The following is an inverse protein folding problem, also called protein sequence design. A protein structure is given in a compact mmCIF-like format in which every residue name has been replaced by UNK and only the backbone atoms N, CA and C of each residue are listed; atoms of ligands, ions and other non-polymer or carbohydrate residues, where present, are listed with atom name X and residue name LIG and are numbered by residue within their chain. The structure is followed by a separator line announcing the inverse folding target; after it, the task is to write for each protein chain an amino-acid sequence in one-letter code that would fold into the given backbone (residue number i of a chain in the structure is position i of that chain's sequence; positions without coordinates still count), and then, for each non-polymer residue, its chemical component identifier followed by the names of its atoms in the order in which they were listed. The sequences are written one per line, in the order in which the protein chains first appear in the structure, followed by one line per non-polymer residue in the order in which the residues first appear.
data_IF_111840530435
#
_entry.id   IF_111840530435
#
_cell.length_a   1.000
_cell.length_b   1.000
_cell.length_c   1.000
_cell.angle_alpha   90.00
_cell.angle_beta   90.00
_cell.angle_gamma   90.00
#
_symmetry.space_group_name_H-M   'P 1'
#
loop_
_entity.id
_entity.type
_entity.pdbx_description
1 polymer ?
#
# COMPACT_ATOMS: atom_id res chain seq x y z
N UNK A 1 -6.22 6.93 -30.41
CA UNK A 1 -5.65 7.53 -29.33
C UNK A 1 -5.65 7.10 -27.96
N UNK A 2 -7.27 7.01 -27.19
CA UNK A 2 -7.36 6.28 -26.44
C UNK A 2 -6.70 4.27 -26.57
N UNK A 3 -6.97 3.71 -27.08
CA UNK A 3 -6.35 2.32 -27.59
C UNK A 3 -4.65 2.52 -28.32
N UNK A 4 -4.23 3.47 -28.70
CA UNK A 4 -3.05 3.66 -29.12
C UNK A 4 -2.21 3.64 -27.95
N UNK A 5 -2.70 4.92 -26.93
CA UNK A 5 -2.35 5.39 -25.54
C UNK A 5 -2.50 3.40 -24.63
N UNK A 6 -3.22 3.01 -24.53
CA UNK A 6 -3.26 1.85 -23.67
C UNK A 6 -2.50 0.41 -24.53
N UNK A 7 -2.36 1.06 -25.46
CA UNK A 7 -1.00 -0.37 -26.36
C UNK A 7 0.08 0.10 -25.79
N UNK A 8 0.73 1.35 -26.26
CA UNK A 8 1.64 1.48 -25.33
C UNK A 8 2.52 1.13 -24.21
N UNK A 9 1.23 1.66 -23.27
CA UNK A 9 1.33 1.43 -21.73
C UNK A 9 1.22 -0.31 -21.34
N UNK A 10 0.41 -1.19 -22.36
CA UNK A 10 0.61 -2.78 -22.36
C UNK A 10 2.14 -3.12 -22.41
N UNK A 11 2.93 -2.73 -23.71
CA UNK A 11 4.12 -2.46 -24.42
C UNK A 11 5.32 -2.12 -23.08
N UNK A 12 5.03 -1.07 -22.29
CA UNK A 12 6.02 -1.21 -21.12
C UNK A 12 5.96 -1.49 -19.99
N UNK A 13 4.56 -2.27 -19.60
CA UNK A 13 3.90 -2.64 -18.13
C UNK A 13 3.75 -4.01 -18.39
N UNK A 14 3.90 -4.82 -19.47
CA UNK A 14 3.43 -6.32 -19.71
C UNK A 14 2.24 -6.56 -19.15
N UNK A 15 2.42 -7.86 -18.10
CA UNK A 15 1.46 -8.19 -17.45
C UNK A 15 1.24 -7.60 -15.98
N UNK A 16 2.05 -6.78 -15.75
CA UNK A 16 1.32 -5.99 -14.48
C UNK A 16 0.56 -4.95 -14.80
N UNK A 17 0.14 -4.03 -16.02
CA UNK A 17 -1.03 -3.20 -16.24
C UNK A 17 -2.27 -3.97 -16.54
N UNK A 18 -3.39 -4.56 -15.81
CA UNK A 18 -4.15 -5.24 -16.41
C UNK A 18 -5.55 -4.03 -17.25
N UNK A 19 -6.26 -4.53 -17.92
CA UNK A 19 -6.41 -3.71 -18.65
C UNK A 19 -8.13 -4.48 -19.05
N UNK A 20 -9.07 -3.70 -18.64
CA UNK A 20 -10.64 -4.27 -18.79
C UNK A 20 -11.32 -3.81 -19.68
N UNK A 21 -11.91 -4.44 -20.78
CA UNK A 21 -12.42 -3.61 -21.80
C UNK A 21 -13.90 -4.51 -21.67
N UNK A 22 -15.27 -4.14 -21.64
CA UNK A 22 -16.66 -5.34 -22.22
C UNK A 22 -16.52 -4.69 -23.76
N UNK A 23 -16.26 -6.24 -24.25
CA UNK A 23 -16.03 -6.26 -25.76
C UNK A 23 -17.87 -6.68 -25.98
N UNK A 24 -18.79 -6.59 -25.06
CA UNK A 24 -20.05 -6.62 -25.39
C UNK A 24 -21.23 -5.32 -25.80
N UNK A 25 -20.45 -4.33 -25.40
CA UNK A 25 -20.97 -3.07 -25.26
C UNK A 25 -19.78 -1.95 -25.43
N UNK A 26 -19.92 -1.54 -27.03
CA UNK A 26 -19.10 -0.06 -27.45
C UNK A 26 -19.22 0.89 -26.69
N UNK A 27 -19.62 1.07 -25.75
CA UNK A 27 -20.23 2.48 -24.76
C UNK A 27 -19.58 2.48 -23.38
N UNK A 28 -19.03 0.80 -23.23
CA UNK A 28 -18.15 0.77 -21.47
C UNK A 28 -17.05 1.39 -21.48
N UNK A 29 -16.51 2.20 -20.66
CA UNK A 29 -15.53 2.52 -19.97
C UNK A 29 -14.19 1.90 -20.47
N UNK A 30 -13.04 1.90 -20.63
CA UNK A 30 -11.69 1.23 -20.32
C UNK A 30 -11.28 1.48 -19.10
N UNK A 31 -10.83 0.14 -18.03
CA UNK A 31 -10.30 0.13 -17.18
C UNK A 31 -9.33 -0.12 -16.66
N UNK A 32 -8.14 0.56 -16.36
CA UNK A 32 -6.50 0.56 -16.60
C UNK A 32 -6.47 -0.31 -14.68
N UNK A 33 -5.72 -0.83 -14.46
CA UNK A 33 -5.55 -1.30 -12.93
C UNK A 33 -3.96 -1.45 -13.29
N UNK A 34 -3.23 -1.24 -12.29
CA UNK A 34 -2.00 -1.58 -11.87
C UNK A 34 -1.48 -1.60 -10.48
N UNK A 35 -0.99 -2.77 -9.89
CA UNK A 35 0.05 -2.10 -8.55
C UNK A 35 1.22 -1.57 -8.37
N UNK A 36 1.56 -0.46 -8.00
CA UNK A 36 2.57 -0.36 -7.70
C UNK A 36 3.64 -0.14 -6.67
N UNK A 37 4.71 -0.55 -6.72
CA UNK A 37 5.71 -0.92 -5.50
C UNK A 37 7.01 -0.07 -5.84
N UNK A 38 7.75 0.26 -4.57
CA UNK A 38 8.98 0.29 -4.69
C UNK A 38 9.87 -0.60 -5.20
N UNK A 39 10.56 -0.11 -6.94
CA UNK A 39 11.55 -0.55 -7.59
C UNK A 39 12.93 -1.28 -6.50
N UNK A 40 13.36 -0.25 -5.74
CA UNK A 40 14.44 -0.56 -4.91
C UNK A 40 14.47 -1.62 -3.57
N UNK A 41 15.18 -2.51 -3.72
CA UNK A 41 14.91 -3.30 -2.74
C UNK A 41 15.88 -2.63 -1.49
N UNK A 42 16.11 -1.60 -1.25
CA UNK A 42 16.55 -0.38 -0.09
C UNK A 42 16.37 -0.04 1.24
N UNK A 43 14.68 -0.57 0.79
CA UNK A 43 13.81 -0.03 1.81
C UNK A 43 13.24 -1.74 2.45
N UNK A 44 13.19 -1.95 3.62
CA UNK A 44 12.54 -2.66 4.57
C UNK A 44 10.89 -2.96 4.24
N UNK A 45 10.84 -1.60 3.01
CA UNK A 45 9.14 -1.22 2.94
C UNK A 45 8.42 -1.70 1.78
N UNK A 46 7.67 -3.04 1.76
CA UNK A 46 6.84 -3.10 1.07
C UNK A 46 5.41 -2.33 0.71
N UNK A 47 5.67 -0.99 1.10
CA UNK A 47 4.30 -0.29 0.55
C UNK A 47 3.78 0.16 -0.77
N UNK A 48 2.41 -0.18 -0.65
CA UNK A 48 1.67 -0.25 -2.78
C UNK A 48 0.63 0.11 -2.16
N UNK A 49 0.04 0.35 -3.38
CA UNK A 49 -0.99 1.35 -3.59
C UNK A 49 -0.98 0.64 -4.97
N UNK A 50 -2.85 -0.04 -5.66
CA UNK A 50 -3.56 -0.10 -6.91
C UNK A 50 -3.77 1.06 -6.84
N UNK A 51 -3.53 0.95 -7.85
CA UNK A 51 -4.13 2.14 -9.02
C UNK A 51 -4.65 1.98 -9.95
N UNK A 52 -6.52 2.38 -10.05
CA UNK A 52 -7.24 2.43 -10.89
C UNK A 52 -7.60 3.57 -11.54
N UNK A 53 -7.63 3.45 -13.43
CA UNK A 53 -7.90 4.85 -14.06
C UNK A 53 -9.07 4.26 -14.67
N UNK A 54 -10.07 4.70 -14.73
CA UNK A 54 -11.41 4.66 -15.61
C UNK A 54 -11.66 5.60 -16.97
N UNK A 55 -11.62 4.83 -17.71
CA UNK A 55 -11.68 6.38 -19.27
C UNK A 55 -12.72 6.22 -19.60
N UNK A 56 -13.52 7.38 -19.78
CA UNK A 56 -14.52 7.71 -20.42
C UNK A 56 -14.42 7.16 -21.91
N UNK A 57 -15.46 7.53 -22.66
CA UNK A 57 -15.77 6.96 -24.23
C UNK A 57 -15.13 8.09 -24.89
N UNK A 58 -15.01 9.73 -23.86
CA UNK A 58 -15.02 10.63 -25.11
C UNK A 58 -13.54 11.32 -24.88
N UNK A 59 -12.48 10.23 -23.59
CA UNK A 59 -11.32 10.45 -23.54
C UNK A 59 -9.91 11.01 -25.00
N UNK A 60 -9.33 11.71 -25.30
CA UNK A 60 -8.92 12.61 -23.70
C UNK A 60 -9.95 13.69 -23.26
N UNK A 61 -10.60 13.97 -24.62
CA UNK A 61 -11.85 15.05 -24.44
C UNK A 61 -12.43 15.43 -22.92
N UNK A 62 -12.69 14.43 -22.22
CA UNK A 62 -12.95 14.10 -20.90
C UNK A 62 -12.33 13.68 -20.23
N UNK A 63 -11.67 13.97 -19.11
CA UNK A 63 -10.64 13.58 -18.34
C UNK A 63 -10.56 12.11 -17.95
N UNK A 64 -10.00 11.24 -17.53
CA UNK A 64 -9.57 9.88 -16.78
C UNK A 64 -10.39 10.39 -15.16
N UNK A 65 -11.07 9.27 -14.83
CA UNK A 65 -11.40 9.25 -13.16
C UNK A 65 -9.97 8.37 -12.45
N UNK A 66 -9.30 8.43 -11.60
CA UNK A 66 -8.50 7.94 -10.79
C UNK A 66 -8.73 7.81 -9.56
N UNK A 67 -8.73 6.15 -9.14
CA UNK A 67 -9.07 5.78 -7.59
C UNK A 67 -7.60 5.22 -7.36
N UNK A 68 -7.56 5.28 -6.15
CA UNK A 68 -6.16 5.00 -5.39
C UNK A 68 -7.12 4.39 -4.26
N UNK A 69 -6.56 2.72 -4.26
CA UNK A 69 -7.38 1.86 -3.80
C UNK A 69 -6.26 0.67 -2.66
N UNK A 70 -6.41 -0.04 -1.73
CA UNK A 70 -5.82 -1.01 -1.34
C UNK A 70 -4.44 -0.63 -0.98
N UNK A 71 -4.57 0.47 -0.55
CA UNK A 71 -2.99 0.81 0.01
C UNK A 71 -2.38 0.54 0.91
N UNK A 72 -1.08 -0.23 1.27
CA UNK A 72 -0.29 -0.59 2.55
C UNK A 72 0.91 0.08 2.57
N UNK A 73 1.29 0.34 3.87
CA UNK A 73 2.06 1.53 4.13
C UNK A 73 2.25 2.76 3.69
N UNK A 74 0.96 3.24 3.52
CA UNK A 74 0.71 4.43 3.24
C UNK A 74 -0.32 5.48 4.34
N UNK A 75 -0.19 5.86 4.71
CA UNK A 75 -1.22 6.84 5.67
C UNK A 75 -1.93 7.04 4.64
N UNK A 76 -3.50 7.53 5.57
CA UNK A 76 -4.60 8.41 4.24
C UNK A 76 -3.95 9.67 4.03
N UNK A 77 -3.61 10.71 4.76
CA UNK A 77 -2.88 12.19 4.81
C UNK A 77 -2.46 11.58 3.02
N UNK A 78 -1.12 11.16 3.45
CA UNK A 78 -0.57 10.87 2.13
C UNK A 78 -1.08 10.31 0.82
N UNK A 79 -2.06 9.74 0.90
CA UNK A 79 -2.98 9.01 0.05
C UNK A 79 -3.55 10.30 -0.51
N UNK A 80 -4.27 10.79 0.61
CA UNK A 80 -4.94 12.35 -0.18
C UNK A 80 -3.97 13.50 -0.79
N UNK A 81 -2.90 13.61 -0.33
CA UNK A 81 -1.87 14.40 -0.99
C UNK A 81 -1.50 13.75 -2.93
N UNK A 82 -1.54 12.70 -2.62
CA UNK A 82 -1.08 12.05 -4.11
C UNK A 82 -2.42 12.15 -4.71
N UNK A 83 -3.43 12.08 -4.30
CA UNK A 83 -5.26 12.17 -5.33
C UNK A 83 -5.24 13.65 -5.47
N UNK A 84 -4.70 14.92 -4.83
CA UNK A 84 -4.78 15.84 -5.22
C UNK A 84 -3.55 16.35 -6.04
N UNK A 85 -2.53 15.81 -5.99
CA UNK A 85 -1.36 15.86 -6.96
C UNK A 85 -2.13 15.46 -8.56
N UNK A 86 -2.42 14.01 -8.90
CA UNK A 86 -2.97 13.58 -9.42
C UNK A 86 -4.46 14.32 -10.22
N UNK A 87 -5.35 14.55 -9.32
CA UNK A 87 -6.43 15.54 -9.48
C UNK A 87 -6.34 17.04 -10.59
N UNK A 88 -4.86 17.85 -9.80
CA UNK A 88 -4.29 19.09 -10.59
C UNK A 88 -3.67 18.58 -11.71
N UNK A 89 -2.82 17.39 -11.79
CA UNK A 89 -1.74 16.99 -12.70
C UNK A 89 -3.05 16.88 -13.83
N UNK A 90 -4.14 15.94 -14.21
CA UNK A 90 -5.34 15.90 -14.89
C UNK A 90 -6.03 17.13 -15.40
N UNK A 91 -6.40 18.14 -14.07
CA UNK A 91 -6.93 19.43 -15.05
C UNK A 91 -5.67 20.44 -15.61
N UNK A 92 -4.80 20.19 -15.42
CA UNK A 92 -3.52 21.31 -16.46
C UNK A 92 -3.55 20.57 -17.63
N UNK A 93 -4.09 18.97 -17.93
CA UNK A 93 -3.91 18.42 -19.43
C UNK A 93 -4.98 18.05 -19.71
N UNK A 94 -5.72 19.00 -19.75
CA UNK A 94 -7.44 18.09 -20.56
C UNK A 94 -6.80 18.06 -21.93
N UNK A 95 -7.35 17.46 -22.85
CA UNK A 95 -7.43 16.65 -24.19
C UNK A 95 -6.01 16.25 -24.35
N UNK A 96 -5.30 16.00 -23.04
CA UNK A 96 -4.20 15.25 -23.91
C UNK A 96 -4.04 13.73 -23.25
N UNK A 97 -2.96 13.03 -23.81
CA UNK A 97 -2.62 11.78 -23.58
C UNK A 97 -1.86 11.46 -22.14
N UNK A 98 -2.53 11.46 -20.75
CA UNK A 98 -2.01 11.34 -19.78
C UNK A 98 -1.70 10.68 -18.71
N UNK A 99 -1.67 9.13 -19.22
CA UNK A 99 -1.84 7.63 -18.19
C UNK A 99 -0.52 7.36 -17.92
N UNK A 100 0.54 7.53 -18.83
CA UNK A 100 1.95 6.74 -18.52
C UNK A 100 2.27 7.98 -17.39
N UNK A 101 1.70 9.22 -17.49
CA UNK A 101 2.37 10.00 -16.65
C UNK A 101 1.94 10.20 -15.26
N UNK A 102 0.00 9.70 -14.84
CA UNK A 102 -0.52 9.48 -14.15
C UNK A 102 0.07 8.18 -13.21
N UNK A 103 0.47 6.89 -13.90
CA UNK A 103 1.45 5.87 -13.15
C UNK A 103 2.45 6.48 -13.12
N UNK A 104 3.58 7.39 -13.34
CA UNK A 104 4.65 7.69 -13.16
C UNK A 104 4.42 8.28 -11.62
N UNK A 105 3.39 9.38 -11.24
CA UNK A 105 3.29 10.62 -10.51
C UNK A 105 3.10 9.19 -9.37
N UNK A 106 2.52 8.38 -9.23
CA UNK A 106 2.50 7.24 -8.63
C UNK A 106 3.23 6.32 -8.32
N UNK A 107 4.08 6.09 -9.21
CA UNK A 107 5.04 5.12 -8.90
C UNK A 107 6.15 5.73 -8.28
N UNK A 108 6.74 7.30 -8.44
CA UNK A 108 7.62 8.24 -7.91
C UNK A 108 6.96 8.20 -6.85
N UNK A 109 5.67 8.25 -6.63
CA UNK A 109 5.24 9.09 -4.84
C UNK A 109 5.42 7.34 -3.54
N UNK A 110 5.29 6.50 -4.20
CA UNK A 110 5.71 5.23 -3.68
C UNK A 110 7.36 5.27 -3.38
N UNK A 111 7.96 5.17 -4.31
CA UNK A 111 9.69 5.43 -4.53
C UNK A 111 10.08 6.21 -3.33
N UNK A 112 9.32 7.56 -3.57
CA UNK A 112 10.18 8.89 -2.38
C UNK A 112 9.80 7.92 -1.15
N UNK A 113 10.65 7.26 -0.12
CA UNK A 113 10.48 6.92 0.66
C UNK A 113 10.27 8.22 1.50
N UNK A 114 8.81 7.54 2.03
CA UNK A 114 8.28 8.45 3.42
C UNK A 114 8.89 7.51 4.32
N UNK A 115 9.93 8.19 5.39
CA UNK A 115 10.77 7.18 5.95
C UNK A 115 9.85 6.79 7.14
N UNK A 116 8.93 7.14 7.21
CA UNK A 116 7.52 6.23 7.82
C UNK A 116 6.15 6.30 6.86
N UNK A 117 6.15 4.96 6.28
CA UNK A 117 5.04 5.36 5.67
C UNK A 117 3.80 5.35 6.79
N UNK A 118 3.61 4.54 7.64
CA UNK A 118 2.45 4.85 8.86
C UNK A 118 3.07 6.49 9.43
N UNK A 119 1.84 7.43 9.74
CA UNK A 119 1.66 8.66 10.20
C UNK A 119 2.15 8.77 12.08
N UNK A 120 1.79 7.22 12.06
CA UNK A 120 1.71 6.90 14.16
C UNK A 120 2.17 5.64 14.31
N UNK A 121 2.96 5.55 15.61
CA UNK A 121 2.98 4.26 15.98
C UNK A 121 1.69 3.71 16.60
N UNK A 122 1.06 2.58 16.52
CA UNK A 122 0.45 1.97 16.89
C UNK A 122 -0.01 1.19 18.70
N UNK A 123 0.95 1.82 19.10
CA UNK A 123 1.24 1.46 20.39
C UNK A 123 1.12 2.83 21.62
N UNK A 124 1.56 3.94 21.10
CA UNK A 124 1.55 4.83 21.64
C UNK A 124 0.91 5.99 20.86
N UNK A 125 0.33 5.99 19.68
CA UNK A 125 0.01 7.07 18.77
C UNK A 125 0.50 8.40 18.75
N UNK A 126 2.16 8.03 18.81
CA UNK A 126 2.87 8.98 19.08
C UNK A 126 3.69 8.99 17.40
N UNK A 127 3.82 10.21 16.55
CA UNK A 127 4.39 9.96 15.40
C UNK A 127 5.39 9.34 15.06
N UNK A 128 6.47 9.33 13.81
CA UNK A 128 7.67 8.98 13.65
C UNK A 128 8.45 10.12 13.41
N UNK A 129 9.62 10.14 13.68
CA UNK A 129 10.58 10.98 13.43
C UNK A 129 12.27 10.54 12.64
N UNK A 130 13.15 11.25 12.48
CA UNK A 130 14.07 10.90 12.08
C UNK A 130 15.27 10.41 13.14
N UNK A 131 15.03 11.09 14.59
CA UNK A 131 15.56 10.56 15.52
C UNK A 131 14.98 8.98 16.34
N UNK A 132 14.31 8.65 15.98
CA UNK A 132 13.31 7.59 16.48
C UNK A 132 13.93 6.18 15.65
N UNK A 133 14.41 5.37 16.71
CA UNK A 133 14.44 4.06 15.52
C UNK A 133 12.93 3.15 15.74
N UNK A 134 12.41 3.00 14.21
CA UNK A 134 11.31 2.00 13.98
C UNK A 134 11.54 1.00 13.56
N UNK A 135 10.86 -0.15 14.33
CA UNK A 135 10.52 -1.35 13.26
C UNK A 135 9.47 -1.53 12.59
N UNK A 136 9.89 -2.03 11.45
CA UNK A 136 9.00 -2.44 10.26
C UNK A 136 8.69 -3.65 10.47
N UNK A 137 7.52 -4.38 10.75
CA UNK A 137 7.10 -5.86 10.43
C UNK A 137 7.22 -6.19 9.20
N UNK A 138 7.98 -6.85 9.07
CA UNK A 138 8.57 -8.08 7.28
C UNK A 138 6.76 -7.92 6.60
N UNK A 139 5.49 -8.28 6.98
CA UNK A 139 4.83 -8.86 6.01
C UNK A 139 3.33 -8.08 6.48
N UNK A 140 3.31 -6.50 6.89
CA UNK A 140 2.27 -5.68 6.69
C UNK A 140 3.02 -3.84 6.71
N UNK A 141 3.96 -3.74 6.74
CA UNK A 141 4.56 -2.55 6.62
C UNK A 141 4.16 -1.35 7.69
N UNK A 142 3.60 -1.78 8.51
CA UNK A 142 3.22 -1.76 9.86
C UNK A 142 5.06 -0.76 10.51
N UNK A 143 4.98 0.37 10.69
CA UNK A 143 6.43 0.76 11.83
C UNK A 143 5.71 0.83 13.24
N UNK A 144 6.75 0.73 14.30
CA UNK A 144 6.57 1.02 15.62
C UNK A 144 7.65 1.13 16.15
N UNK A 145 7.49 1.87 16.70
CA UNK A 145 8.85 2.48 18.24
C UNK A 145 9.57 1.44 18.24
N UNK A 146 11.10 1.29 18.15
CA UNK A 146 11.76 0.01 18.80
C UNK A 146 10.95 -0.29 20.02
N UNK A 147 11.35 1.18 21.34
CA UNK A 147 10.95 0.75 22.61
C UNK A 147 9.45 0.49 22.86
N UNK A 148 8.89 0.62 21.84
CA UNK A 148 7.01 0.49 22.15
C UNK A 148 7.16 -1.04 22.00
N UNK A 149 7.47 -1.77 20.92
CA UNK A 149 7.67 -3.11 20.53
C UNK A 149 8.53 -3.97 21.68
N UNK A 150 9.38 -3.49 22.28
CA UNK A 150 10.20 -3.86 23.32
C UNK A 150 9.33 -4.33 24.18
N UNK A 151 8.68 -2.86 24.54
CA UNK A 151 7.72 -2.85 26.49
C UNK A 151 6.65 -4.23 25.74
N UNK A 152 6.12 -3.88 24.51
CA UNK A 152 5.18 -4.67 24.12
C UNK A 152 5.06 -6.37 24.34
N UNK A 153 6.37 -6.80 23.46
CA UNK A 153 6.79 -7.96 24.17
C UNK A 153 7.08 -8.19 25.29
N UNK A 154 7.37 -7.68 25.87
CA UNK A 154 7.59 -7.97 27.68
C UNK A 154 6.67 -7.86 28.13
N UNK A 155 4.91 -7.09 28.26
CA UNK A 155 3.83 -7.34 28.40
C UNK A 155 2.93 -8.48 28.21
N UNK A 156 3.04 -8.83 26.69
CA UNK A 156 2.42 -9.82 26.10
C UNK A 156 3.42 -11.11 26.97
N UNK A 157 4.46 -10.96 27.15
CA UNK A 157 5.69 -12.10 27.66
C UNK A 157 4.64 -12.77 28.98
N UNK A 158 4.56 -11.94 30.09
CA UNK A 158 3.89 -11.84 30.93
C UNK A 158 2.45 -11.86 31.17
N UNK A 159 1.68 -11.45 30.68
CA UNK A 159 0.52 -11.86 30.28
C UNK A 159 -0.02 -13.37 29.91
N UNK A 160 0.56 -13.75 29.21
CA UNK A 160 0.54 -15.18 28.61
C UNK A 160 1.19 -15.92 30.02
N UNK A 161 1.98 -15.52 30.57
CA UNK A 161 2.53 -16.71 31.76
C UNK A 161 1.21 -16.33 32.80
N UNK A 162 0.69 -15.15 33.36
CA UNK A 162 -0.48 -14.72 34.47
C UNK A 162 -1.80 -15.88 33.86
N UNK A 163 -1.76 -15.95 32.71
CA UNK A 163 -2.88 -16.93 31.94
C UNK A 163 -2.42 -18.22 31.92
N UNK A 164 -1.34 -18.54 31.84
CA UNK A 164 -1.10 -20.43 32.13
C UNK A 164 -1.19 -20.44 33.64
N UNK A 165 -0.39 -19.45 34.72
CA UNK A 165 -0.86 -20.08 35.95
C UNK A 165 -2.20 -20.17 36.52
N UNK A 166 -3.37 -19.35 35.51
CA UNK A 166 -4.79 -19.50 36.16
C UNK A 166 -4.95 -20.76 35.50
N UNK A 167 -4.62 -21.46 34.41
CA UNK A 167 -5.08 -22.59 33.66
C UNK A 167 -5.52 -23.51 35.24
N UNK A 168 -6.21 -24.58 34.88
CA UNK A 168 -6.20 -25.56 35.48
C UNK A 168 -5.00 -26.90 35.59
N UNK A 169 -4.40 -27.54 36.47
CA UNK A 169 -3.35 -28.20 36.46
C UNK A 169 -3.75 -29.47 35.35
N UNK A 170 -4.99 -30.04 34.97
CA UNK A 170 -5.16 -31.13 33.88
C UNK A 170 -4.84 -30.55 32.70
N UNK A 171 -4.80 -29.02 32.82
CA UNK A 171 -4.71 -28.47 31.02
C UNK A 171 -2.85 -28.12 31.32
N UNK A 172 -2.41 -27.93 31.93
CA UNK A 172 -1.46 -27.12 32.24
C UNK A 172 0.09 -28.46 31.43
N UNK A 173 -0.33 -29.78 32.13
CA UNK A 173 0.61 -30.79 31.61
C UNK A 173 0.41 -31.66 30.50
N UNK A 174 -0.31 -30.47 29.41
CA UNK A 174 -0.41 -30.64 28.50
C UNK A 174 0.36 -29.85 27.08
N UNK A 175 0.81 -28.92 28.01
CA UNK A 175 1.92 -27.38 27.10
C UNK A 175 3.14 -28.26 27.22
N UNK A 176 3.84 -28.93 28.19
CA UNK A 176 4.75 -28.57 28.75
C UNK A 176 5.45 -30.67 27.78
N UNK A 177 4.53 -31.04 27.47
CA UNK A 177 4.90 -32.33 26.91
C UNK A 177 5.36 -31.87 25.40
N UNK A 178 4.81 -30.77 24.86
CA UNK A 178 5.01 -30.72 23.57
C UNK A 178 6.20 -29.55 23.30
N UNK A 179 7.09 -28.90 24.08
CA UNK A 179 7.88 -28.17 24.46
C UNK A 179 9.30 -29.05 24.59
N UNK A 180 9.37 -30.35 25.41
CA UNK A 180 10.21 -31.00 25.25
C UNK A 180 10.54 -32.18 24.27
N UNK A 181 10.12 -31.97 23.08
CA UNK A 181 10.58 -32.96 22.10
C UNK A 181 10.67 -32.19 20.94
N UNK A 182 11.88 -30.83 20.75
CA UNK A 182 12.29 -30.19 19.54
C UNK A 182 13.57 -29.81 20.36
#
# INVERSE_FOLDING_TARGET
MAEEEVEVLRSIYGDELVVEKDFADNTSPIVLSMKMRPTLLKSQCTASIQTIIELPVQYPKISPKVYLRQQRGIDESNVNILQKNIEQYIGTNIDMPILYDIFQIVQKFVETEQDFPCSVCPICLDGFSAKTIAFCTSNCDHYIHQNCFVRYINYTKDEIKRELNEWPEDMKSRVDQHSNKS
#
